data_IF_234272152841
#
_entry.id   IF_234272152841
#
_cell.length_a   1.000
_cell.length_b   1.000
_cell.length_c   1.000
_cell.angle_alpha   90.00
_cell.angle_beta   90.00
_cell.angle_gamma   90.00
#
_symmetry.space_group_name_H-M   'P 1'
#
loop_
_entity.id
_entity.type
_entity.pdbx_description
1 polymer ?
#
# COMPACT_ATOMS: atom_id res chain seq x y z
N UNK A 1 17.39 11.32 -4.81
CA UNK A 1 17.37 10.31 -3.94
C UNK A 1 15.30 9.63 -3.55
N UNK A 2 14.79 8.68 -3.14
CA UNK A 2 13.95 8.42 -2.42
C UNK A 2 13.01 8.48 -1.03
N UNK A 3 11.90 9.03 -1.18
CA UNK A 3 11.65 9.32 -0.21
C UNK A 3 10.35 8.75 0.17
N UNK A 4 9.79 7.86 1.01
CA UNK A 4 8.70 7.31 1.67
C UNK A 4 7.81 7.97 2.54
N UNK A 5 6.64 8.41 2.11
CA UNK A 5 5.78 8.76 3.27
C UNK A 5 4.69 7.67 3.48
N UNK A 6 4.50 7.52 4.94
CA UNK A 6 3.02 6.70 5.14
C UNK A 6 2.03 7.70 4.82
N UNK A 7 0.91 7.25 4.55
CA UNK A 7 -0.17 8.17 3.88
C UNK A 7 -1.18 7.98 5.11
N UNK A 8 -1.91 6.45 4.80
CA UNK A 8 -2.90 5.59 5.20
C UNK A 8 -2.66 4.35 5.89
N UNK A 9 -3.24 3.74 7.06
CA UNK A 9 -3.06 2.24 7.23
C UNK A 9 -4.73 1.60 7.65
N UNK A 10 -4.75 0.45 7.32
CA UNK A 10 -5.90 -0.14 7.26
C UNK A 10 -5.57 -1.71 7.81
N UNK A 11 -6.55 -2.02 8.99
CA UNK A 11 -5.97 -2.88 9.85
C UNK A 11 -7.75 -4.36 9.58
N UNK A 12 -7.02 -5.08 9.34
CA UNK A 12 -8.10 -6.43 9.62
C UNK A 12 -8.10 -7.25 10.84
N UNK A 13 -9.41 -7.74 11.14
CA UNK A 13 -9.72 -8.25 12.63
C UNK A 13 -8.84 -8.82 13.01
N UNK A 14 -7.91 -10.12 12.34
CA UNK A 14 -6.79 -10.33 12.07
C UNK A 14 -5.33 -9.97 13.30
N UNK A 15 -5.33 -8.43 12.96
CA UNK A 15 -4.33 -7.98 13.00
C UNK A 15 -2.92 -7.61 11.69
N UNK A 16 -3.80 -8.18 10.57
CA UNK A 16 -2.67 -7.77 9.55
C UNK A 16 -2.99 -6.33 9.24
N UNK A 17 -2.63 -5.92 8.41
CA UNK A 17 -2.40 -4.51 8.12
C UNK A 17 -1.71 -4.21 6.59
N UNK A 18 -2.85 -3.25 5.82
CA UNK A 18 -2.17 -2.81 5.01
C UNK A 18 -1.81 -1.42 4.81
N UNK A 19 -1.00 -0.86 4.27
CA UNK A 19 -0.08 0.53 4.66
C UNK A 19 0.30 1.41 3.65
N UNK A 20 -0.15 2.15 3.27
CA UNK A 20 -0.18 3.34 2.08
C UNK A 20 0.88 3.89 2.04
N UNK A 21 1.50 4.04 1.18
CA UNK A 21 2.82 4.42 0.76
C UNK A 21 2.65 5.73 0.14
N UNK A 22 3.37 7.37 0.11
CA UNK A 22 3.81 7.92 -1.05
C UNK A 22 5.28 7.49 -1.49
N UNK A 23 5.59 7.16 -2.42
CA UNK A 23 6.74 6.62 -2.97
C UNK A 23 7.53 8.31 -3.92
N UNK A 24 8.41 8.86 -3.58
CA UNK A 24 9.04 9.97 -4.40
C UNK A 24 10.38 9.57 -4.71
N UNK A 25 10.52 9.79 -6.07
CA UNK A 25 11.73 9.44 -6.83
C UNK A 25 12.01 10.18 -7.63
N UNK A 26 13.10 10.23 -7.90
CA UNK A 26 13.95 10.65 -9.15
C UNK A 26 14.96 12.16 -7.95
N UNK A 27 15.82 12.99 -8.90
CA UNK A 27 16.80 13.76 -8.50
C UNK A 27 16.01 14.75 -7.88
N UNK A 28 15.11 15.04 -8.40
CA UNK A 28 14.20 16.63 -7.66
C UNK A 28 12.82 16.19 -7.01
N UNK A 29 12.78 15.14 -6.60
CA UNK A 29 11.13 14.57 -6.29
C UNK A 29 10.66 14.52 -7.73
N UNK A 30 10.52 14.52 -8.80
CA UNK A 30 9.81 15.31 -9.54
C UNK A 30 8.56 13.84 -10.36
N UNK A 31 9.30 12.57 -9.60
CA UNK A 31 8.25 11.35 -9.49
C UNK A 31 7.59 10.96 -8.98
N UNK A 32 6.07 10.85 -8.47
CA UNK A 32 5.47 10.34 -7.03
C UNK A 32 4.69 8.88 -7.74
N UNK A 33 4.56 7.93 -7.05
CA UNK A 33 3.81 6.49 -6.86
C UNK A 33 3.16 6.42 -5.53
N UNK A 34 2.05 5.90 -5.91
CA UNK A 34 1.58 5.13 -4.41
C UNK A 34 1.56 3.78 -4.23
N UNK A 35 1.59 2.74 -3.19
CA UNK A 35 2.36 2.14 -2.97
C UNK A 35 1.49 1.01 -1.99
N UNK A 36 1.20 0.07 -1.75
CA UNK A 36 0.69 -0.97 -0.48
C UNK A 36 1.62 -1.81 -0.56
N UNK A 37 1.59 -2.25 1.22
CA UNK A 37 2.43 -3.13 1.66
C UNK A 37 1.63 -3.68 2.63
N UNK A 38 1.53 -4.88 2.60
CA UNK A 38 0.54 -5.71 3.09
C UNK A 38 1.44 -6.67 4.08
N UNK A 39 1.08 -6.85 5.50
CA UNK A 39 1.95 -7.33 6.35
C UNK A 39 0.61 -8.47 7.16
N UNK A 40 1.15 -9.77 7.61
CA UNK A 40 0.40 -10.56 8.50
C UNK A 40 0.24 -9.70 10.02
N UNK A 41 -0.44 -10.88 10.56
CA UNK A 41 -0.39 -10.63 12.22
C UNK A 41 1.21 -10.04 12.74
N UNK A 42 2.31 -11.10 12.53
CA UNK A 42 3.34 -10.82 13.24
C UNK A 42 4.37 -10.17 12.54
N UNK A 43 3.69 -8.97 11.26
CA UNK A 43 4.61 -7.93 10.77
C UNK A 43 5.53 -8.17 9.56
N UNK A 44 4.77 -9.67 9.05
CA UNK A 44 6.21 -10.22 8.37
C UNK A 44 4.76 -9.56 6.82
N UNK A 45 5.88 -9.52 5.92
CA UNK A 45 5.26 -8.80 4.64
C UNK A 45 4.98 -9.90 3.81
N UNK A 46 3.85 -9.55 3.47
CA UNK A 46 2.75 -10.63 2.61
C UNK A 46 2.98 -10.26 0.90
N UNK A 47 3.13 -8.76 0.96
CA UNK A 47 3.08 -8.67 -0.88
C UNK A 47 3.54 -6.88 -0.82
N UNK A 48 3.64 -6.59 -1.84
CA UNK A 48 3.85 -5.06 -1.92
C UNK A 48 3.21 -4.72 -3.33
N UNK A 49 2.35 -4.16 -3.29
CA UNK A 49 1.14 -3.80 -4.74
C UNK A 49 1.80 -2.20 -5.06
N UNK A 50 2.64 -2.20 -6.12
CA UNK A 50 2.91 -0.63 -6.64
C UNK A 50 1.76 -0.06 -7.80
N UNK A 51 1.32 1.13 -7.48
CA UNK A 51 -0.01 1.67 -8.37
C UNK A 51 0.30 3.61 -8.91
N UNK A 52 1.39 3.36 -10.08
CA UNK A 52 1.89 4.06 -10.21
C UNK A 52 1.24 4.90 -11.29
N UNK A 53 0.18 4.78 -11.87
CA UNK A 53 -0.56 5.49 -12.71
C UNK A 53 -2.28 6.02 -11.76
N UNK A 54 -2.58 5.92 -10.89
CA UNK A 54 -3.80 5.82 -9.66
C UNK A 54 -3.82 6.76 -8.75
N UNK A 55 -4.41 7.18 -8.42
CA UNK A 55 -4.85 8.50 -7.44
C UNK A 55 -4.87 7.73 -6.10
N UNK A 56 -4.37 8.16 -4.57
CA UNK A 56 -4.85 8.17 -3.67
C UNK A 56 -6.04 7.31 -3.46
N UNK A 57 -7.12 8.15 -3.39
CA UNK A 57 -8.12 7.74 -3.39
C UNK A 57 -8.67 6.09 -3.47
N UNK A 58 -8.14 5.70 -4.88
CA UNK A 58 -8.75 4.65 -5.53
C UNK A 58 -7.25 3.53 -4.71
N UNK A 59 -5.75 4.14 -4.01
CA UNK A 59 -4.93 2.96 -3.24
C UNK A 59 -5.45 2.50 -2.62
N UNK A 60 -6.43 3.59 -1.63
CA UNK A 60 -6.73 3.69 -0.32
C UNK A 60 -8.07 2.57 -0.46
N UNK A 61 -8.86 2.96 -1.47
CA UNK A 61 -9.73 1.87 -1.28
C UNK A 61 -9.75 0.57 -1.45
N UNK A 62 -8.48 0.16 -2.60
CA UNK A 62 -7.79 -0.87 -2.55
C UNK A 62 -7.40 -1.70 -0.98
N UNK A 63 -6.49 -1.17 -0.32
CA UNK A 63 -6.12 -1.53 0.93
C UNK A 63 -7.21 -1.85 1.94
N UNK A 64 -8.30 -0.93 1.86
CA UNK A 64 -9.33 -1.35 2.76
C UNK A 64 -10.20 -2.13 2.50
N UNK A 65 -10.43 -2.44 0.88
CA UNK A 65 -11.20 -3.88 0.69
C UNK A 65 -10.23 -5.03 0.72
N UNK A 66 -8.52 -4.67 0.65
CA UNK A 66 -8.59 -6.01 1.39
C UNK A 66 -8.24 -6.30 2.90
N UNK A 67 -8.75 -5.34 3.43
CA UNK A 67 -9.15 -5.58 5.36
C UNK A 67 -10.46 -5.76 5.11
N UNK A 68 -11.68 -5.65 4.29
CA UNK A 68 -12.66 -6.38 4.59
C UNK A 68 -12.85 -7.26 4.04
N UNK A 69 -12.07 -7.98 3.27
CA UNK A 69 -12.10 -9.35 2.70
C UNK A 69 -12.72 -9.49 1.29
N UNK A 70 -12.86 -7.92 0.81
CA UNK A 70 -13.56 -8.11 -0.32
C UNK A 70 -12.23 -8.22 -1.64
N UNK A 71 -11.14 -7.88 -2.00
CA UNK A 71 -9.58 -7.92 -2.26
C UNK A 71 -8.85 -9.22 -1.96
N UNK A 72 -8.52 -10.09 -2.61
CA UNK A 72 -7.70 -11.23 -2.19
C UNK A 72 -6.47 -10.59 -2.77
N UNK A 73 -5.01 -10.64 -2.51
CA UNK A 73 -3.96 -11.00 -2.96
C UNK A 73 -3.74 -12.45 -3.76
N UNK A 74 -3.47 -12.02 -4.84
CA UNK A 74 -3.39 -13.51 -5.97
C UNK A 74 -1.86 -12.96 -6.79
N UNK A 75 -1.16 -13.85 -6.67
CA UNK A 75 0.12 -13.59 -7.52
C UNK A 75 -0.39 -13.53 -8.96
N UNK A 76 0.09 -12.77 -9.69
CA UNK A 76 0.11 -13.41 -11.31
C UNK A 76 -0.46 -12.40 -12.05
#
# INVERSE_FOLDING_TARGET
MNNTKLMSEYYKDDGSVAKVYQIVTGMDGERSFFSITYKDPNGVRLMQEDFPYKALGYVEDAAENWCKGIKLLTEG
#
